data_IF_778869499865
#
_entry.id   IF_778869499865
#
_cell.length_a   1.000
_cell.length_b   1.000
_cell.length_c   1.000
_cell.angle_alpha   90.00
_cell.angle_beta   90.00
_cell.angle_gamma   90.00
#
_symmetry.space_group_name_H-M   'P 1'
#
loop_
_entity.id
_entity.type
_entity.pdbx_description
1 polymer ?
#
# COMPACT_ATOMS: atom_id res chain seq x y z
N UNK A 1 -30.09 68.68 11.70
CA UNK A 1 -29.28 69.80 10.92
C UNK A 1 -27.80 68.50 11.17
N UNK A 2 -27.05 68.77 10.28
CA UNK A 2 -25.99 68.23 10.64
C UNK A 2 -24.75 69.26 10.72
N UNK A 3 -23.96 68.24 11.75
CA UNK A 3 -22.31 69.19 11.43
C UNK A 3 -21.47 67.77 12.24
N UNK A 4 -20.74 67.11 11.54
CA UNK A 4 -19.76 66.37 11.76
C UNK A 4 -18.00 67.56 12.29
N UNK A 5 -17.15 66.61 12.77
CA UNK A 5 -15.85 66.64 12.17
C UNK A 5 -15.21 65.82 13.55
N UNK A 6 -14.59 64.82 13.31
CA UNK A 6 -13.05 64.48 13.70
C UNK A 6 -12.52 64.92 15.15
N UNK A 7 -11.67 63.48 15.93
CA UNK A 7 -10.48 63.42 16.40
C UNK A 7 -10.03 62.20 17.30
N UNK A 8 -9.93 60.91 16.08
CA UNK A 8 -8.65 60.54 16.20
C UNK A 8 -7.19 60.63 17.75
N UNK A 9 -7.05 59.63 18.41
CA UNK A 9 -6.05 59.08 18.69
C UNK A 9 -6.01 58.50 20.76
N UNK A 10 -5.36 57.31 20.16
CA UNK A 10 -5.07 56.55 22.13
C UNK A 10 -5.65 55.36 21.57
N UNK A 11 -4.75 54.53 21.10
CA UNK A 11 -3.65 53.71 21.20
C UNK A 11 -4.42 52.63 22.23
N UNK A 12 -4.71 51.60 22.38
CA UNK A 12 -4.27 50.50 23.35
C UNK A 12 -4.73 49.14 22.77
N UNK A 13 -2.86 48.40 21.60
CA UNK A 13 -2.43 47.53 21.64
C UNK A 13 -2.42 46.46 22.47
N UNK A 14 -3.28 46.04 23.17
CA UNK A 14 -3.57 44.63 24.12
C UNK A 14 -4.11 43.71 23.77
N UNK A 15 -4.43 42.72 22.92
CA UNK A 15 -4.74 41.86 22.53
C UNK A 15 -4.08 41.40 21.07
N UNK A 16 -3.42 41.01 20.77
CA UNK A 16 -2.52 39.80 20.03
C UNK A 16 -2.90 38.68 20.74
N UNK A 17 -4.10 37.88 20.17
CA UNK A 17 -4.65 37.02 20.31
C UNK A 17 -3.99 36.23 19.32
N UNK A 18 -2.97 35.43 19.88
CA UNK A 18 -1.97 34.38 19.18
C UNK A 18 -2.72 33.43 18.37
N UNK A 19 -2.72 34.54 17.14
CA UNK A 19 -3.20 33.55 15.74
C UNK A 19 -1.88 32.54 15.63
N UNK A 20 -1.64 31.89 16.80
CA UNK A 20 -0.30 30.71 16.49
C UNK A 20 -1.54 29.91 15.49
N UNK A 21 -0.56 29.98 14.22
CA UNK A 21 -0.77 29.24 13.14
C UNK A 21 -1.56 27.65 13.47
N UNK A 22 -2.87 27.44 14.00
CA UNK A 22 -3.17 26.25 13.64
C UNK A 22 -3.57 25.97 11.97
N UNK A 23 -2.32 25.72 11.29
CA UNK A 23 -1.40 25.05 10.41
C UNK A 23 -1.65 23.48 10.99
N UNK A 24 -3.18 23.38 10.18
CA UNK A 24 -3.66 22.29 10.13
C UNK A 24 -1.80 21.50 9.36
N UNK A 25 -1.72 20.63 9.78
CA UNK A 25 -0.91 19.50 9.51
C UNK A 25 -1.71 18.96 8.90
N UNK A 26 -2.18 19.10 8.00
CA UNK A 26 -2.44 17.88 6.69
C UNK A 26 -1.82 16.36 7.43
N UNK A 27 -1.85 15.86 8.63
CA UNK A 27 -1.55 14.21 8.78
C UNK A 27 -2.33 13.66 7.65
N UNK A 28 -1.21 13.23 6.73
CA UNK A 28 -1.16 12.17 5.66
C UNK A 28 -2.01 10.80 6.91
N UNK A 29 -2.72 10.85 6.48
CA UNK A 29 -3.80 9.82 7.00
C UNK A 29 -2.96 8.33 7.19
N UNK A 30 -2.50 8.50 5.12
CA UNK A 30 -2.12 7.18 4.81
C UNK A 30 -0.40 7.26 4.12
N UNK A 31 0.14 5.75 4.00
CA UNK A 31 1.19 6.08 2.96
C UNK A 31 1.17 6.20 2.13
N UNK A 32 1.94 6.77 1.10
CA UNK A 32 1.72 7.06 -0.13
C UNK A 32 2.51 5.26 -0.61
N UNK A 33 1.68 4.65 -1.79
CA UNK A 33 2.14 3.55 -2.34
C UNK A 33 3.34 3.74 -3.39
N UNK A 34 2.63 4.59 -4.28
CA UNK A 34 3.01 5.40 -5.39
C UNK A 34 4.55 5.14 -5.66
N UNK A 35 5.54 5.59 -4.92
CA UNK A 35 6.99 5.36 -4.71
C UNK A 35 7.40 4.00 -4.81
N UNK A 36 7.18 2.69 -4.37
CA UNK A 36 6.90 1.68 -4.03
C UNK A 36 6.84 0.72 -5.57
N UNK A 37 5.73 1.23 -6.28
CA UNK A 37 4.94 1.32 -7.88
C UNK A 37 5.93 1.30 -8.63
N UNK A 38 6.65 2.92 -8.39
CA UNK A 38 7.13 3.11 -9.40
C UNK A 38 8.52 2.52 -9.80
N UNK A 39 9.48 2.10 -8.17
CA UNK A 39 10.53 1.59 -8.13
C UNK A 39 10.95 0.28 -8.19
N UNK A 40 9.83 -0.47 -8.18
CA UNK A 40 9.84 -2.08 -8.37
C UNK A 40 9.65 -1.79 -10.30
N UNK A 41 8.35 -1.41 -10.37
CA UNK A 41 8.65 -1.18 -11.67
C UNK A 41 9.22 -0.74 -12.68
N UNK A 42 10.35 0.43 -12.20
CA UNK A 42 11.57 0.89 -12.73
C UNK A 42 12.55 -0.44 -12.65
N UNK A 43 12.52 -0.63 -11.65
CA UNK A 43 13.74 -2.04 -11.77
C UNK A 43 13.27 -3.14 -12.68
N UNK A 44 12.00 -3.22 -12.60
CA UNK A 44 11.71 -5.03 -13.92
C UNK A 44 11.63 -4.33 -15.09
N UNK A 45 11.20 -2.83 -15.38
CA UNK A 45 11.61 -2.46 -16.81
C UNK A 45 13.16 -2.14 -17.06
N UNK A 46 14.14 -2.12 -15.98
CA UNK A 46 15.67 -1.56 -16.21
C UNK A 46 16.13 -3.28 -15.95
N UNK A 47 16.01 -4.11 -15.35
CA UNK A 47 16.06 -5.90 -15.69
C UNK A 47 15.96 -6.50 -16.79
N UNK A 48 14.85 -6.14 -17.76
CA UNK A 48 14.42 -6.36 -18.84
C UNK A 48 15.24 -6.17 -19.72
N UNK A 49 15.26 -4.50 -19.96
CA UNK A 49 16.01 -3.86 -20.89
C UNK A 49 17.74 -4.45 -20.87
N UNK A 50 18.08 -4.78 -19.63
CA UNK A 50 19.65 -5.10 -19.40
C UNK A 50 19.54 -6.94 -20.28
N UNK A 51 18.65 -7.52 -19.79
CA UNK A 51 18.51 -8.75 -20.52
C UNK A 51 18.31 -8.80 -22.15
N UNK A 52 17.97 -7.53 -22.38
CA UNK A 52 17.77 -7.53 -24.32
C UNK A 52 18.96 -7.15 -24.69
N UNK A 53 19.94 -6.33 -23.91
CA UNK A 53 21.40 -5.86 -24.79
C UNK A 53 22.40 -6.95 -24.84
N UNK A 54 22.25 -7.80 -23.95
CA UNK A 54 23.42 -9.10 -24.02
C UNK A 54 23.31 -10.18 -23.14
N UNK A 55 23.63 -11.53 -23.26
CA UNK A 55 23.72 -12.56 -21.98
C UNK A 55 24.90 -12.38 -21.11
N UNK A 56 26.19 -11.94 -21.55
CA UNK A 56 27.27 -11.22 -20.54
C UNK A 56 26.89 -10.34 -19.48
N UNK A 57 25.97 -9.37 -20.53
CA UNK A 57 25.50 -8.69 -19.16
C UNK A 57 24.48 -9.12 -18.35
N UNK A 58 23.65 -9.59 -18.56
CA UNK A 58 22.83 -10.33 -17.80
C UNK A 58 23.02 -11.17 -16.84
N UNK A 59 24.50 -12.05 -17.15
CA UNK A 59 24.84 -13.26 -16.07
C UNK A 59 25.60 -11.75 -15.35
N UNK A 60 26.35 -10.98 -15.61
CA UNK A 60 26.88 -9.94 -14.16
C UNK A 60 25.68 -9.74 -13.32
N UNK A 61 24.41 -9.50 -13.48
CA UNK A 61 23.13 -8.46 -12.95
C UNK A 61 22.84 -9.48 -12.10
N UNK A 62 22.72 -10.99 -12.81
CA UNK A 62 22.23 -12.05 -12.25
C UNK A 62 22.76 -12.54 -11.07
N UNK A 63 24.31 -12.49 -11.04
CA UNK A 63 25.15 -12.70 -10.24
C UNK A 63 25.04 -12.06 -8.73
N UNK A 64 24.58 -10.72 -8.82
CA UNK A 64 24.08 -9.56 -8.18
C UNK A 64 22.75 -9.98 -7.29
N UNK A 65 22.06 -10.35 -7.84
CA UNK A 65 20.33 -10.21 -7.94
C UNK A 65 19.74 -11.70 -7.18
N UNK A 66 20.51 -12.37 -7.58
CA UNK A 66 20.22 -13.94 -7.81
C UNK A 66 20.20 -14.00 -5.52
N UNK A 67 21.41 -13.71 -4.94
CA UNK A 67 21.67 -13.74 -3.71
C UNK A 67 20.17 -13.15 -3.20
N UNK A 68 20.15 -11.84 -3.62
CA UNK A 68 18.92 -11.13 -2.80
C UNK A 68 17.73 -11.67 -3.04
N UNK A 69 17.76 -12.40 -4.41
CA UNK A 69 15.76 -13.18 -4.43
C UNK A 69 16.20 -14.24 -3.54
N UNK A 70 17.28 -15.02 -3.52
CA UNK A 70 17.19 -16.28 -2.78
C UNK A 70 16.71 -15.96 -1.54
N UNK A 71 17.41 -14.87 -1.20
CA UNK A 71 17.04 -14.42 0.44
C UNK A 71 15.57 -14.67 1.17
N UNK A 72 14.78 -14.43 0.11
CA UNK A 72 13.08 -14.66 0.48
C UNK A 72 12.86 -15.85 1.04
N UNK A 73 13.49 -17.09 0.37
CA UNK A 73 13.45 -18.43 1.12
C UNK A 73 13.60 -18.25 2.43
N UNK A 74 14.46 -17.50 2.93
CA UNK A 74 14.50 -17.08 4.59
C UNK A 74 13.23 -17.10 5.44
N UNK A 75 12.36 -16.00 4.55
CA UNK A 75 10.69 -16.02 5.46
C UNK A 75 9.96 -16.74 4.63
N UNK A 76 10.45 -17.97 3.50
CA UNK A 76 9.62 -18.76 3.68
C UNK A 76 8.46 -18.30 2.19
N UNK A 77 9.13 -17.34 1.57
CA UNK A 77 8.60 -16.58 0.19
C UNK A 77 9.47 -17.00 -0.97
N UNK A 78 10.19 -18.10 -0.86
CA UNK A 78 10.68 -18.74 -1.85
C UNK A 78 10.15 -19.29 -3.11
N UNK A 79 10.98 -18.50 -4.31
CA UNK A 79 10.39 -18.83 -5.61
C UNK A 79 11.03 -20.14 -5.80
N UNK A 80 10.29 -21.00 -6.43
CA UNK A 80 11.11 -22.49 -6.42
C UNK A 80 10.59 -22.38 -8.31
N UNK A 81 9.46 -22.13 -8.54
CA UNK A 81 9.26 -22.35 -10.11
C UNK A 81 8.60 -20.85 -10.42
N UNK A 82 9.00 -20.12 -11.50
CA UNK A 82 8.79 -18.88 -12.30
C UNK A 82 7.56 -19.20 -13.09
N UNK A 83 6.15 -18.38 -12.39
CA UNK A 83 5.21 -18.65 -12.99
C UNK A 83 5.35 -18.50 -14.64
N UNK A 84 6.25 -17.69 -15.07
CA UNK A 84 6.01 -17.32 -16.54
C UNK A 84 7.45 -18.33 -16.74
N UNK A 85 7.11 -18.28 -18.18
CA UNK A 85 8.81 -19.31 -18.95
C UNK A 85 8.61 -18.70 -20.41
N UNK A 86 9.41 -18.62 -21.66
CA UNK A 86 9.94 -18.32 -22.54
C UNK A 86 11.18 -18.53 -23.38
N UNK A 87 11.66 -17.56 -24.35
CA UNK A 87 13.16 -17.60 -24.81
C UNK A 87 13.98 -17.14 -24.05
N UNK A 88 13.87 -16.42 -22.86
CA UNK A 88 15.11 -16.42 -21.82
C UNK A 88 15.51 -17.17 -20.73
N UNK A 89 16.32 -17.42 -19.90
CA UNK A 89 16.66 -18.39 -19.44
C UNK A 89 15.74 -17.98 -18.05
N UNK A 90 15.61 -19.34 -17.71
CA UNK A 90 14.44 -19.47 -15.76
C UNK A 90 15.20 -18.65 -15.35
N UNK A 91 15.85 -18.24 -14.99
CA UNK A 91 16.69 -17.09 -13.90
C UNK A 91 16.29 -16.06 -14.20
N UNK A 92 16.21 -15.86 -15.90
CA UNK A 92 15.60 -14.30 -15.96
C UNK A 92 14.39 -14.17 -15.33
N UNK A 93 13.30 -15.31 -15.50
CA UNK A 93 12.10 -15.28 -14.94
C UNK A 93 12.07 -15.27 -13.32
N UNK A 94 12.42 -15.92 -12.95
CA UNK A 94 12.91 -16.28 -11.09
C UNK A 94 13.23 -14.71 -10.48
N UNK A 95 14.24 -13.95 -11.21
CA UNK A 95 14.48 -13.09 -10.85
C UNK A 95 13.69 -11.81 -11.25
N UNK A 96 12.72 -11.81 -12.05
CA UNK A 96 11.74 -10.65 -12.64
C UNK A 96 10.67 -10.59 -11.04
N UNK A 97 10.19 -12.28 -11.06
CA UNK A 97 9.07 -12.76 -10.06
C UNK A 97 9.49 -12.27 -8.51
N UNK A 98 10.88 -12.14 -8.62
CA UNK A 98 11.68 -12.05 -7.20
C UNK A 98 11.71 -10.50 -6.60
N UNK A 99 11.91 -9.83 -7.74
CA UNK A 99 12.18 -8.49 -7.82
C UNK A 99 10.34 -7.42 -7.25
N UNK A 100 9.20 -7.75 -8.00
CA UNK A 100 8.45 -8.31 -7.59
C UNK A 100 8.18 -8.52 -6.33
N UNK A 101 8.32 -9.62 -5.50
CA UNK A 101 7.96 -10.04 -4.24
C UNK A 101 8.78 -9.24 -3.47
N UNK A 102 9.94 -8.70 -3.69
CA UNK A 102 10.59 -8.00 -2.64
C UNK A 102 10.07 -6.59 -3.03
N UNK A 103 9.58 -6.08 -3.78
CA UNK A 103 9.03 -4.74 -3.73
C UNK A 103 7.49 -4.84 -2.76
N UNK A 104 7.02 -5.88 -2.96
CA UNK A 104 5.46 -6.18 -1.78
C UNK A 104 6.04 -6.71 -0.35
N UNK A 105 7.39 -7.18 -0.28
CA UNK A 105 7.67 -6.99 1.20
C UNK A 105 8.25 -5.99 2.04
N UNK A 106 9.03 -5.22 0.88
CA UNK A 106 9.18 -3.83 1.36
C UNK A 106 8.62 -3.22 1.82
N UNK A 107 7.11 -2.68 0.91
CA UNK A 107 6.09 -2.82 1.28
C UNK A 107 5.45 -2.52 2.32
N UNK A 108 4.93 -3.50 2.65
CA UNK A 108 4.73 -4.23 4.02
C UNK A 108 5.27 -3.94 5.14
N UNK A 109 6.69 -4.24 5.23
CA UNK A 109 7.16 -4.21 6.05
C UNK A 109 6.99 -2.77 6.73
N UNK A 110 7.48 -1.73 5.79
CA UNK A 110 7.41 -0.34 6.05
C UNK A 110 5.96 0.46 6.36
N UNK A 111 4.86 -0.58 5.86
CA UNK A 111 3.69 -0.44 6.32
C UNK A 111 3.39 -0.71 8.07
N UNK A 112 3.68 -2.01 8.31
CA UNK A 112 3.73 -1.99 9.48
C UNK A 112 4.86 -1.18 10.28
N UNK A 113 6.19 -1.10 10.08
CA UNK A 113 6.70 -0.42 10.84
C UNK A 113 6.13 1.57 11.01
N UNK A 114 5.33 1.95 10.03
CA UNK A 114 4.86 3.01 10.51
C UNK A 114 4.06 3.36 11.04
N UNK A 115 3.29 2.01 11.47
CA UNK A 115 1.84 1.82 11.99
C UNK A 115 2.04 1.71 13.85
N UNK A 116 3.76 0.48 13.66
CA UNK A 116 4.01 0.93 15.17
C UNK A 116 4.84 1.96 15.34
N UNK A 117 5.55 2.55 14.59
CA UNK A 117 5.92 4.04 15.30
C UNK A 117 4.95 4.97 15.39
N UNK A 118 3.75 5.13 14.58
CA UNK A 118 2.16 6.08 14.47
C UNK A 118 1.48 5.32 15.78
N UNK A 119 1.40 4.75 16.40
CA UNK A 119 0.77 3.99 17.51
C UNK A 119 -0.30 5.16 18.26
N UNK A 120 -0.09 6.08 18.61
CA UNK A 120 -0.97 6.95 18.90
C UNK A 120 -1.29 8.26 18.35
N UNK A 121 -1.14 8.13 16.44
CA UNK A 121 -2.03 9.26 15.90
C UNK A 121 -2.60 8.87 15.38
N UNK A 122 -3.59 7.91 15.42
CA UNK A 122 -5.00 7.89 14.66
C UNK A 122 -5.71 8.83 14.59
N UNK A 123 -6.12 9.48 13.56
CA UNK A 123 -7.08 10.09 14.09
C UNK A 123 -7.99 9.78 14.40
N UNK A 124 -8.89 10.53 15.17
CA UNK A 124 -10.06 10.51 16.19
C UNK A 124 -10.75 9.62 15.71
N UNK A 125 -11.01 9.18 16.32
CA UNK A 125 -12.01 7.87 15.17
C UNK A 125 -13.27 8.02 15.00
N UNK A 126 -13.79 8.59 15.81
CA UNK A 126 -15.48 9.26 15.84
C UNK A 126 -15.29 10.70 14.73
N UNK A 127 -14.44 11.62 14.62
CA UNK A 127 -14.19 12.61 13.54
C UNK A 127 -14.44 12.18 12.18
N UNK A 128 -13.39 11.00 11.98
CA UNK A 128 -13.27 10.50 10.09
C UNK A 128 -14.50 10.00 10.02
N UNK A 129 -15.13 9.47 11.12
CA UNK A 129 -16.58 8.16 10.87
C UNK A 129 -17.39 9.00 10.91
N UNK A 130 -17.58 10.44 11.52
CA UNK A 130 -18.99 11.21 11.33
C UNK A 130 -18.78 12.03 9.50
N UNK A 131 -17.50 12.33 9.26
CA UNK A 131 -17.18 12.85 8.39
C UNK A 131 -17.51 12.09 7.03
N UNK A 132 -17.29 11.07 7.17
CA UNK A 132 -17.62 9.87 6.21
C UNK A 132 -19.17 9.50 6.23
N UNK A 133 -19.47 9.62 7.23
CA UNK A 133 -21.40 9.07 7.42
C UNK A 133 -22.04 10.51 6.74
N UNK A 134 -21.70 11.31 7.02
CA UNK A 134 -22.16 13.07 6.49
C UNK A 134 -21.94 13.13 4.70
N UNK A 135 -21.00 12.38 4.09
CA UNK A 135 -20.28 12.54 2.63
C UNK A 135 -21.46 11.46 2.09
N UNK A 136 -21.24 10.19 2.24
CA UNK A 136 -22.22 8.97 2.12
C UNK A 136 -22.97 8.31 2.18
N UNK A 137 -23.81 9.29 3.50
CA UNK A 137 -24.40 7.80 4.46
C UNK A 137 -24.57 6.97 4.82
N UNK A 138 -25.34 6.05 5.38
CA UNK A 138 -25.37 4.99 5.79
C UNK A 138 -25.12 3.81 5.29
N UNK A 139 -25.95 3.54 3.73
CA UNK A 139 -26.02 3.08 2.92
C UNK A 139 -24.88 3.03 1.81
N UNK A 140 -24.39 4.40 1.38
CA UNK A 140 -22.99 4.46 0.82
C UNK A 140 -21.67 3.55 1.43
N UNK A 141 -21.80 4.04 2.56
CA UNK A 141 -20.64 3.38 4.24
C UNK A 141 -21.02 1.88 3.83
N UNK A 142 -21.75 1.78 4.26
CA UNK A 142 -22.28 0.35 4.24
C UNK A 142 -21.99 -0.81 2.92
N UNK A 143 -22.09 -0.12 1.74
CA UNK A 143 -21.74 -0.51 0.12
C UNK A 143 -20.38 -0.37 0.14
N UNK A 144 -19.69 0.76 0.30
CA UNK A 144 -18.07 0.85 0.74
C UNK A 144 -17.58 -0.27 1.32
N UNK A 145 -18.31 -0.57 2.70
CA UNK A 145 -17.47 -1.65 3.58
C UNK A 145 -17.42 -2.63 3.06
N UNK A 146 -18.68 -3.14 2.53
CA UNK A 146 -19.09 -4.60 1.94
C UNK A 146 -18.00 -4.77 0.50
N UNK A 147 -17.74 -4.00 0.07
CA UNK A 147 -17.25 -4.11 -1.23
C UNK A 147 -15.42 -3.71 -1.34
N UNK A 148 -15.65 -3.02 0.12
CA UNK A 148 -13.90 -3.18 0.59
C UNK A 148 -13.20 -4.40 1.32
N UNK A 149 -14.32 -5.03 1.93
CA UNK A 149 -14.27 -6.54 2.54
C UNK A 149 -14.27 -7.78 1.23
N UNK A 150 -15.03 -7.73 0.42
CA UNK A 150 -14.76 -8.49 -0.67
C UNK A 150 -13.48 -8.58 -1.23
N UNK A 151 -13.52 -7.14 -1.72
CA UNK A 151 -11.92 -6.57 -2.57
C UNK A 151 -10.80 -7.44 -2.07
N UNK A 152 -11.13 -6.98 -0.23
CA UNK A 152 -9.56 -7.96 0.15
C UNK A 152 -9.84 -9.57 0.46
N UNK A 153 -10.43 -9.57 0.30
CA UNK A 153 -10.86 -11.68 0.90
C UNK A 153 -10.74 -12.02 -0.78
N UNK A 154 -10.75 -11.47 -2.21
CA UNK A 154 -10.70 -11.70 -3.47
C UNK A 154 -8.80 -11.40 -3.34
N UNK A 155 -8.65 -10.38 -2.87
CA UNK A 155 -6.98 -10.33 -2.92
C UNK A 155 -6.38 -11.13 -2.13
N UNK A 156 -6.76 -11.34 -1.07
CA UNK A 156 -6.23 -12.66 -0.30
C UNK A 156 -6.24 -13.97 -0.59
N UNK A 157 -7.06 -14.26 -1.34
CA UNK A 157 -7.10 -15.52 -2.30
C UNK A 157 -6.22 -15.47 -3.35
N UNK A 158 -6.60 -14.59 -4.31
CA UNK A 158 -5.36 -14.15 -5.54
C UNK A 158 -3.79 -14.08 -4.62
N UNK A 159 -3.60 -13.50 -3.77
CA UNK A 159 -1.85 -13.82 -3.48
C UNK A 159 -1.98 -15.26 -2.60
N UNK A 160 -3.03 -15.61 -2.18
CA UNK A 160 -2.67 -17.67 -1.77
C UNK A 160 -2.35 -18.55 -2.85
N UNK A 161 -2.70 -17.93 -4.20
CA UNK A 161 -2.91 -18.95 -5.49
C UNK A 161 -1.80 -18.49 -5.84
N UNK A 162 -1.22 -17.32 -5.93
CA UNK A 162 0.53 -16.78 -6.34
C UNK A 162 1.19 -17.65 -5.56
N UNK A 163 1.38 -17.41 -4.32
CA UNK A 163 2.05 -18.05 -3.42
C UNK A 163 2.10 -19.69 -3.90
N UNK A 164 1.10 -20.10 -3.78
CA UNK A 164 0.88 -21.80 -3.82
C UNK A 164 1.38 -22.19 -5.22
N UNK A 165 1.45 -21.17 -6.24
CA UNK A 165 1.70 -21.08 -7.58
C UNK A 165 3.16 -21.18 -7.61
N UNK A 166 3.39 -20.49 -6.37
CA UNK A 166 5.16 -20.28 -6.95
C UNK A 166 5.97 -21.44 -6.46
N UNK A 167 5.18 -22.55 -5.12
CA UNK A 167 5.95 -23.67 -4.91
C UNK A 167 5.33 -24.54 -5.71
N UNK A 168 4.12 -25.07 -6.28
CA UNK A 168 3.56 -25.75 -7.05
C UNK A 168 4.05 -25.81 -8.45
N UNK A 169 3.85 -24.55 -9.19
CA UNK A 169 3.99 -24.46 -10.81
C UNK A 169 2.89 -24.70 -11.59
N UNK A 170 1.50 -24.88 -10.84
CA UNK A 170 0.64 -25.26 -11.26
C UNK A 170 -0.14 -24.30 -12.60
N UNK A 171 0.31 -22.86 -12.64
CA UNK A 171 0.10 -22.38 -13.59
C UNK A 171 1.40 -21.61 -14.29
N UNK A 172 2.11 -22.14 -15.67
CA UNK A 172 3.18 -21.49 -16.01
C UNK A 172 2.70 -20.56 -17.23
N UNK A 173 2.52 -19.54 -17.51
CA UNK A 173 2.37 -18.71 -18.68
C UNK A 173 3.00 -18.05 -19.75
N UNK A 174 3.32 -18.83 -20.42
CA UNK A 174 4.20 -18.80 -21.45
C UNK A 174 4.20 -17.53 -22.43
N UNK A 175 5.72 -16.41 -22.23
CA UNK A 175 5.82 -15.29 -22.86
C UNK A 175 6.45 -15.24 -24.06
N UNK A 176 6.37 -14.88 -25.35
CA UNK A 176 6.95 -14.61 -26.14
C UNK A 176 8.16 -13.69 -25.95
N UNK A 177 7.98 -12.57 -25.56
CA UNK A 177 9.00 -11.46 -25.44
C UNK A 177 9.49 -11.22 -24.09
N UNK A 178 10.66 -10.20 -23.92
CA UNK A 178 10.79 -9.83 -22.50
C UNK A 178 10.15 -8.36 -22.20
N UNK A 179 9.22 -7.66 -23.17
CA UNK A 179 8.59 -6.48 -22.71
C UNK A 179 7.25 -7.18 -21.57
N UNK A 180 6.45 -7.89 -22.09
CA UNK A 180 4.95 -8.79 -21.38
C UNK A 180 5.42 -9.12 -20.45
N UNK A 181 6.56 -9.64 -19.37
CA UNK A 181 6.90 -10.03 -18.28
C UNK A 181 7.07 -9.04 -17.42
N UNK A 182 7.93 -8.26 -17.24
CA UNK A 182 7.27 -6.77 -16.50
C UNK A 182 5.81 -6.40 -16.24
N UNK A 183 5.10 -6.65 -17.17
CA UNK A 183 3.52 -6.20 -16.57
C UNK A 183 2.86 -7.42 -16.60
N UNK A 184 3.39 -8.77 -16.80
CA UNK A 184 2.27 -9.27 -15.80
C UNK A 184 3.10 -9.81 -14.58
N UNK A 185 4.38 -9.28 -14.10
CA UNK A 185 4.84 -9.52 -12.90
C UNK A 185 4.14 -8.58 -12.11
N UNK A 186 3.94 -7.51 -12.88
CA UNK A 186 3.12 -6.20 -11.80
C UNK A 186 1.58 -6.53 -11.54
N UNK A 187 0.51 -6.81 -12.56
CA UNK A 187 -0.09 -7.68 -12.20
C UNK A 187 -0.69 -8.64 -11.26
N UNK A 188 0.55 -9.36 -11.62
CA UNK A 188 0.67 -10.42 -10.38
C UNK A 188 1.20 -10.55 -9.16
N UNK A 189 1.90 -9.68 -8.49
CA UNK A 189 2.68 -9.27 -6.79
C UNK A 189 1.87 -7.96 -6.77
N UNK A 190 1.47 -7.33 -7.13
CA UNK A 190 0.85 -5.99 -6.71
C UNK A 190 -0.37 -6.06 -5.78
N UNK A 191 -1.55 -7.20 -6.08
CA UNK A 191 -2.83 -7.14 -5.26
C UNK A 191 -2.13 -7.56 -3.85
N UNK A 192 -1.23 -8.12 -3.34
CA UNK A 192 -0.37 -8.15 -2.44
C UNK A 192 0.20 -7.32 -1.78
N UNK A 193 0.66 -6.03 -2.16
CA UNK A 193 0.63 -4.76 -1.40
C UNK A 193 -0.66 -4.31 -0.95
N UNK A 194 -1.73 -4.25 -1.65
CA UNK A 194 -2.92 -3.97 -1.25
C UNK A 194 -3.52 -4.83 -0.30
N UNK A 195 -3.13 -6.30 -0.17
CA UNK A 195 -4.25 -7.25 1.04
C UNK A 195 -3.79 -6.36 2.53
N UNK A 196 -2.68 -6.23 2.74
CA UNK A 196 -2.61 -5.90 4.44
C UNK A 196 -2.73 -4.52 4.13
N UNK A 197 -3.22 -3.40 3.69
CA UNK A 197 -3.52 -2.41 3.42
C UNK A 197 -5.02 -1.88 3.73
N UNK A 198 -5.54 -3.15 2.79
CA UNK A 198 -6.87 -3.50 3.04
C UNK A 198 -7.39 -4.38 4.58
N UNK A 199 -6.69 -5.55 4.58
CA UNK A 199 -6.72 -6.24 5.72
C UNK A 199 -6.87 -5.64 6.71
N UNK A 200 -6.21 -4.47 6.93
CA UNK A 200 -5.96 -3.87 8.09
C UNK A 200 -6.82 -3.12 8.38
N UNK A 201 -7.51 -2.56 6.89
CA UNK A 201 -8.92 -1.05 7.17
C UNK A 201 -10.16 -2.18 7.54
N UNK A 202 -9.92 -3.33 7.25
CA UNK A 202 -11.11 -4.34 7.77
C UNK A 202 -10.65 -4.88 9.17
N UNK A 203 -9.90 -5.32 9.89
CA UNK A 203 -9.74 -5.20 11.46
C UNK A 203 -9.82 -4.46 12.60
N UNK A 204 -9.35 -3.00 11.60
CA UNK A 204 -9.87 -1.26 12.15
C UNK A 204 -11.46 -1.77 11.95
N UNK A 205 -12.21 -1.89 11.28
CA UNK A 205 -13.51 -1.98 11.23
C UNK A 205 -14.42 -2.55 11.97
N UNK A 206 -13.68 -3.94 11.78
CA UNK A 206 -14.64 -5.41 12.71
C UNK A 206 -14.36 -4.64 14.21
N UNK A 207 -13.10 -4.19 14.33
CA UNK A 207 -13.05 -3.58 15.60
C UNK A 207 -13.78 -2.56 16.45
N UNK A 208 -14.20 -1.52 15.47
CA UNK A 208 -15.28 -0.56 15.23
C UNK A 208 -16.35 -1.20 15.61
N UNK A 209 -16.94 -2.06 14.71
CA UNK A 209 -18.45 -2.28 14.99
C UNK A 209 -18.65 -3.32 16.37
N UNK A 210 -17.65 -4.15 17.16
CA UNK A 210 -17.09 -4.99 18.44
C UNK A 210 -17.29 -3.69 19.44
N UNK A 211 -16.86 -2.87 19.22
CA UNK A 211 -16.60 -1.76 20.81
C UNK A 211 -17.65 -0.87 20.62
N UNK A 212 -18.32 -0.85 19.62
CA UNK A 212 -19.91 -0.27 19.39
C UNK A 212 -20.57 -0.89 19.84
N UNK A 213 -20.67 -2.55 19.84
CA UNK A 213 -21.54 -3.55 20.28
C UNK A 213 -21.50 -3.80 21.43
N UNK A 214 -20.11 -3.91 22.35
CA UNK A 214 -19.68 -3.83 23.57
C UNK A 214 -20.25 -2.80 24.26
N UNK A 215 -19.95 -1.21 23.97
CA UNK A 215 -20.71 -0.05 24.08
C UNK A 215 -22.47 0.04 24.61
N UNK A 216 -22.78 -0.85 23.52
CA UNK A 216 -24.71 -0.65 23.26
C UNK A 216 -24.87 -1.86 24.63
N UNK A 217 -24.21 -2.57 25.19
CA UNK A 217 -24.34 -4.35 25.67
C UNK A 217 -23.96 -3.69 27.35
N UNK A 218 -22.73 -2.78 27.40
CA UNK A 218 -22.48 -3.11 28.70
C UNK A 218 -22.40 -1.69 29.31
N UNK A 219 -22.54 -0.05 28.35
CA UNK A 219 -22.29 1.05 28.94
C UNK A 219 -23.90 1.97 28.83
N UNK A 220 -25.03 1.25 29.09
CA UNK A 220 -26.14 1.84 29.16
C UNK A 220 -26.77 1.61 30.71
N UNK A 221 -26.18 1.50 31.01
CA UNK A 221 -26.33 1.16 32.58
C UNK A 221 -26.21 2.57 33.41
#
# INVERSE_FOLDING_TARGET
MKTSINEISGQGDFGASTSLGMQSQKERTWFRQKPYVFITAGLLILYSLIASKSPETLAAVDYFLTPIIDSLRFIGLGITKPFMDGPMPERFYTNMVGIGVWGVVAYNLRSVLWFVMKRGRIADRREVWDRLKDKWGIWGMRLAIVSSVLFGVLCAGYCTLVFLNGIHGWFVFHVRDFIVPPAFVMMWVYPGALVIALGWTVVWYIGLMFLKLYQSLFLRE
#
